data_IF_686591275125
#
_entry.id   IF_686591275125
#
_cell.length_a   1.000
_cell.length_b   1.000
_cell.length_c   1.000
_cell.angle_alpha   90.00
_cell.angle_beta   90.00
_cell.angle_gamma   90.00
#
_symmetry.space_group_name_H-M   'P 1'
#
loop_
_entity.id
_entity.type
_entity.pdbx_description
1 polymer ?
#
# COMPACT_ATOMS: atom_id res chain seq x y z
N UNK A 1 14.36 0.94 -33.35
CA UNK A 1 14.40 0.74 -31.94
C UNK A 1 13.60 1.92 -31.63
N UNK A 2 13.06 2.38 -30.65
CA UNK A 2 12.30 3.57 -30.75
C UNK A 2 13.02 3.58 -29.34
N UNK A 3 13.78 5.58 -29.73
CA UNK A 3 14.82 5.48 -28.96
C UNK A 3 14.28 6.49 -27.94
N UNK A 4 13.12 6.63 -27.48
CA UNK A 4 12.28 6.59 -26.16
C UNK A 4 12.53 5.56 -25.08
N UNK A 5 12.82 3.85 -25.41
CA UNK A 5 13.29 3.04 -24.55
C UNK A 5 14.14 3.12 -23.85
N UNK A 6 15.26 3.12 -24.99
CA UNK A 6 16.47 3.23 -24.16
C UNK A 6 16.84 4.63 -23.24
N UNK A 7 16.25 5.60 -23.67
CA UNK A 7 16.70 6.86 -22.97
C UNK A 7 15.41 6.97 -21.55
N UNK A 8 14.66 5.96 -21.53
CA UNK A 8 13.41 5.50 -19.70
C UNK A 8 14.39 5.05 -19.28
N UNK A 9 15.41 3.89 -19.64
CA UNK A 9 15.86 3.16 -18.95
C UNK A 9 17.41 4.03 -18.32
N UNK A 10 18.16 5.07 -19.04
CA UNK A 10 18.65 5.84 -18.71
C UNK A 10 18.28 6.69 -18.30
N UNK A 11 17.23 7.22 -17.72
CA UNK A 11 16.92 8.08 -16.73
C UNK A 11 16.53 7.49 -15.50
N UNK A 12 15.60 6.09 -15.70
CA UNK A 12 15.29 4.68 -14.81
C UNK A 12 16.85 4.69 -13.66
N UNK A 13 17.87 4.69 -13.82
CA UNK A 13 19.07 4.14 -13.87
C UNK A 13 19.56 5.63 -13.18
N UNK A 14 19.14 6.44 -13.53
CA UNK A 14 20.44 7.59 -13.16
C UNK A 14 19.17 8.18 -11.87
N UNK A 15 17.77 8.09 -11.96
CA UNK A 15 17.20 8.19 -10.64
C UNK A 15 16.68 7.36 -9.45
N UNK A 16 16.78 5.73 -9.96
CA UNK A 16 16.38 5.20 -8.66
C UNK A 16 17.99 4.10 -8.08
N UNK A 17 19.00 4.52 -9.21
CA UNK A 17 20.46 3.81 -9.04
C UNK A 17 20.68 2.10 -9.65
N UNK A 18 19.45 1.82 -9.36
CA UNK A 18 18.90 0.49 -10.03
C UNK A 18 18.02 0.00 -11.24
N UNK A 19 18.60 -0.59 -11.91
CA UNK A 19 17.45 -1.22 -12.63
C UNK A 19 17.00 -2.32 -12.57
N UNK A 20 15.64 -2.46 -12.06
CA UNK A 20 15.19 -3.61 -11.42
C UNK A 20 14.18 -4.02 -12.71
N UNK A 21 13.86 -5.01 -12.61
CA UNK A 21 12.46 -5.97 -13.57
C UNK A 21 11.12 -6.36 -13.25
N UNK A 22 11.48 -5.73 -11.22
CA UNK A 22 10.04 -5.81 -10.74
C UNK A 22 8.62 -5.21 -11.34
N UNK A 23 7.70 -6.22 -11.16
CA UNK A 23 6.50 -5.72 -11.57
C UNK A 23 6.18 -4.41 -10.82
N UNK A 24 5.52 -3.04 -11.05
CA UNK A 24 4.94 -2.02 -10.50
C UNK A 24 3.76 -2.92 -9.37
N UNK A 25 3.83 -2.76 -8.21
CA UNK A 25 2.65 -3.09 -7.43
C UNK A 25 1.76 -2.38 -7.85
N UNK A 26 0.38 -2.89 -7.95
CA UNK A 26 -0.57 -2.64 -8.05
C UNK A 26 -1.29 -1.49 -7.05
N UNK A 27 -2.17 -0.80 -7.56
CA UNK A 27 -2.78 0.04 -6.32
C UNK A 27 -3.44 -0.01 -5.45
N UNK A 28 -2.74 0.03 -4.09
CA UNK A 28 -3.39 0.19 -2.85
C UNK A 28 -4.95 -0.02 -3.22
N UNK A 29 -5.34 -1.19 -2.23
CA UNK A 29 -7.34 -0.61 -2.03
C UNK A 29 -7.20 -0.29 -1.07
N UNK A 30 -8.34 0.83 -1.11
CA UNK A 30 -9.49 1.25 0.26
C UNK A 30 -9.47 -0.11 0.81
N UNK A 31 -9.96 0.17 1.97
CA UNK A 31 -10.88 -0.43 3.40
C UNK A 31 -12.22 -0.10 2.98
N UNK A 32 -13.19 -1.02 3.35
CA UNK A 32 -14.96 -0.70 3.25
C UNK A 32 -14.72 0.54 4.37
N UNK A 33 -15.75 1.51 3.84
CA UNK A 33 -16.34 2.68 4.66
C UNK A 33 -16.61 2.05 6.21
N UNK A 34 -17.39 1.12 6.13
CA UNK A 34 -17.89 0.52 7.04
C UNK A 34 -16.74 0.16 8.08
N UNK A 35 -15.89 -0.89 7.80
CA UNK A 35 -14.59 -1.41 8.19
C UNK A 35 -13.86 -0.08 8.53
N UNK A 36 -13.75 1.08 8.28
CA UNK A 36 -13.07 2.64 8.77
C UNK A 36 -13.44 2.88 9.66
N UNK A 37 -15.33 3.05 9.99
CA UNK A 37 -15.48 3.44 10.70
C UNK A 37 -15.80 2.95 12.05
N UNK A 38 -15.85 0.93 11.82
CA UNK A 38 -15.99 0.07 13.65
C UNK A 38 -14.01 0.34 13.56
N UNK A 39 -13.13 0.61 13.09
CA UNK A 39 -11.70 0.45 12.92
C UNK A 39 -11.65 2.00 14.23
N UNK A 40 -12.14 3.13 13.85
CA UNK A 40 -11.78 4.15 14.53
C UNK A 40 -12.83 4.13 15.70
N UNK A 41 -13.66 3.51 15.84
CA UNK A 41 -14.79 3.20 16.68
C UNK A 41 -14.10 2.57 18.11
N UNK A 42 -13.64 1.62 17.51
CA UNK A 42 -12.30 0.55 18.57
C UNK A 42 -11.26 1.35 18.85
N UNK A 43 -10.35 2.12 18.10
CA UNK A 43 -9.32 2.35 18.71
C UNK A 43 -9.77 3.73 19.57
N UNK A 44 -11.07 4.98 19.43
CA UNK A 44 -11.05 5.47 20.14
C UNK A 44 -11.42 5.15 21.41
N UNK A 45 -12.14 3.59 21.45
CA UNK A 45 -13.02 3.51 22.96
C UNK A 45 -11.63 3.24 23.90
N UNK A 46 -10.36 2.11 23.17
CA UNK A 46 -9.23 1.46 24.01
C UNK A 46 -7.93 1.98 23.33
N UNK A 47 -7.55 2.93 24.04
CA UNK A 47 -5.81 3.69 23.64
C UNK A 47 -5.34 2.52 23.37
N UNK A 48 -5.04 1.62 23.92
CA UNK A 48 -4.20 -0.06 23.39
C UNK A 48 -4.99 -1.12 22.91
N UNK A 49 -5.57 -0.77 21.95
CA UNK A 49 -6.16 -2.05 20.68
C UNK A 49 -5.26 -2.36 20.12
N UNK A 50 -5.21 -3.38 20.05
CA UNK A 50 -3.97 -4.15 19.32
C UNK A 50 -4.16 -4.60 18.24
N UNK A 51 -3.94 -4.75 17.01
CA UNK A 51 -4.28 -5.27 15.33
C UNK A 51 -4.83 -6.65 15.42
N UNK A 52 -4.22 -7.08 16.52
CA UNK A 52 -4.72 -9.10 16.81
C UNK A 52 -6.53 -8.61 16.92
N UNK A 53 -6.95 -7.65 18.01
CA UNK A 53 -8.03 -7.41 18.75
C UNK A 53 -9.04 -6.91 17.54
N UNK A 54 -8.57 -5.61 16.60
CA UNK A 54 -9.31 -5.35 15.57
C UNK A 54 -9.46 -6.20 14.42
N UNK A 55 -8.81 -7.06 14.28
CA UNK A 55 -9.04 -7.60 12.95
C UNK A 55 -9.98 -9.10 13.56
N UNK A 56 -9.82 -9.72 14.85
CA UNK A 56 -10.93 -10.11 15.15
C UNK A 56 -12.52 -10.08 15.36
N UNK A 57 -12.25 -8.62 15.62
CA UNK A 57 -13.94 -8.22 15.37
C UNK A 57 -14.06 -7.25 13.70
N UNK A 58 -13.27 -7.80 12.76
CA UNK A 58 -13.72 -7.23 11.55
C UNK A 58 -14.25 -8.37 11.08
N UNK A 59 -13.97 -9.81 11.25
CA UNK A 59 -13.47 -11.05 11.00
C UNK A 59 -15.24 -11.37 11.45
N UNK A 60 -15.66 -11.11 12.28
CA UNK A 60 -17.06 -11.37 12.87
C UNK A 60 -18.11 -11.03 11.51
#
# INVERSE_FOLDING_TARGET
MAKTTVWNILKKKERTGELSNTKRPGRPRKTAVVDDRRILSLVKKTLFTTVGQIKNTLQE
#
